data_IF_106877554690
#
_entry.id   IF_106877554690
#
_cell.length_a   1.000
_cell.length_b   1.000
_cell.length_c   1.000
_cell.angle_alpha   90.00
_cell.angle_beta   90.00
_cell.angle_gamma   90.00
#
_symmetry.space_group_name_H-M   'P 1'
#
loop_
_entity.id
_entity.type
_entity.pdbx_description
1 polymer ?
#
# COMPACT_ATOMS: atom_id res chain seq x y z
N UNK A 1 10.02 22.40 -38.49
CA UNK A 1 9.55 21.46 -37.46
C UNK A 1 8.62 21.89 -36.91
N UNK A 2 7.27 22.08 -36.91
CA UNK A 2 6.41 22.31 -36.29
C UNK A 2 6.07 22.34 -34.49
N UNK A 3 6.27 23.57 -34.09
CA UNK A 3 6.18 24.24 -32.66
C UNK A 3 4.60 23.61 -32.30
N UNK A 4 3.78 22.58 -31.63
CA UNK A 4 2.46 21.96 -31.19
C UNK A 4 2.85 23.15 -30.18
N UNK A 5 2.17 24.27 -30.33
CA UNK A 5 1.67 25.03 -29.18
C UNK A 5 0.57 24.08 -28.07
N UNK A 6 1.45 24.05 -27.12
CA UNK A 6 0.78 22.57 -25.85
C UNK A 6 -0.63 23.64 -25.48
N UNK A 7 -1.74 22.87 -25.31
CA UNK A 7 -2.80 23.76 -24.96
C UNK A 7 -2.77 24.48 -23.35
N UNK A 8 -3.15 24.95 -22.83
CA UNK A 8 -3.03 25.90 -21.48
C UNK A 8 -3.24 24.43 -21.30
N UNK A 9 -4.56 23.90 -21.13
CA UNK A 9 -4.97 22.67 -20.46
C UNK A 9 -4.11 21.61 -20.29
N UNK A 10 -3.24 21.19 -21.26
CA UNK A 10 -2.27 20.00 -21.18
C UNK A 10 -0.93 20.44 -20.34
N UNK A 11 -0.77 21.83 -20.47
CA UNK A 11 0.36 22.43 -19.01
C UNK A 11 -0.16 22.00 -17.89
N UNK A 12 -1.31 22.53 -17.90
CA UNK A 12 -2.09 22.68 -16.57
C UNK A 12 -2.43 21.27 -15.86
N UNK A 13 -2.59 20.21 -17.07
CA UNK A 13 -2.79 19.11 -16.66
C UNK A 13 -1.17 18.36 -15.88
N UNK A 14 -0.69 18.62 -16.89
CA UNK A 14 0.55 17.89 -16.64
C UNK A 14 1.86 18.19 -14.92
N UNK A 15 1.00 19.51 -14.85
CA UNK A 15 1.77 20.41 -13.60
C UNK A 15 1.05 19.50 -12.40
N UNK A 16 0.04 19.79 -12.25
CA UNK A 16 -1.05 18.90 -11.51
C UNK A 16 -0.91 17.76 -11.53
N UNK A 17 -0.69 16.48 -12.33
CA UNK A 17 -0.36 15.56 -12.26
C UNK A 17 0.60 14.92 -11.24
N UNK A 18 2.04 15.98 -11.68
CA UNK A 18 3.25 16.30 -10.75
C UNK A 18 3.23 16.50 -9.07
N UNK A 19 2.13 16.71 -8.97
CA UNK A 19 1.75 17.34 -7.68
C UNK A 19 0.77 16.19 -7.03
N UNK A 20 0.69 15.19 -6.34
CA UNK A 20 0.07 14.35 -5.57
C UNK A 20 -0.71 14.49 -4.96
N UNK A 21 -0.71 16.07 -3.67
CA UNK A 21 -1.55 16.44 -2.72
C UNK A 21 -2.30 17.45 -3.75
N UNK A 22 -2.15 18.56 -4.26
CA UNK A 22 -3.29 19.24 -4.60
C UNK A 22 -3.93 18.53 -6.13
N UNK A 23 -3.57 17.73 -6.05
CA UNK A 23 -4.47 16.58 -7.24
C UNK A 23 -5.39 16.11 -6.28
N UNK A 24 -4.87 15.38 -5.21
CA UNK A 24 -6.03 15.07 -4.21
C UNK A 24 -6.72 16.08 -3.49
N UNK A 25 -6.32 17.20 -2.63
CA UNK A 25 -7.05 18.22 -2.99
C UNK A 25 -8.30 18.47 -3.86
N UNK A 26 -7.57 18.60 -5.09
CA UNK A 26 -9.21 18.90 -6.23
C UNK A 26 -9.78 17.54 -6.42
N UNK A 27 -9.14 16.31 -6.74
CA UNK A 27 -10.37 15.48 -6.13
C UNK A 27 -11.89 15.34 -5.22
N UNK A 28 -11.61 15.90 -3.86
CA UNK A 28 -12.18 15.87 -2.85
C UNK A 28 -13.01 17.38 -3.16
N UNK A 29 -12.69 18.39 -4.30
CA UNK A 29 -12.96 19.44 -4.21
C UNK A 29 -13.03 20.64 -2.95
N UNK A 30 -12.09 20.49 -2.58
CA UNK A 30 -11.44 21.37 -1.38
C UNK A 30 -10.47 22.99 -1.73
N UNK A 31 -10.45 22.41 -2.99
CA UNK A 31 -9.14 23.86 -3.62
C UNK A 31 -9.94 25.02 -4.15
N UNK A 32 -9.36 25.88 -3.72
CA UNK A 32 -9.52 27.26 -4.21
C UNK A 32 -8.94 27.53 -4.90
N UNK A 33 -9.43 27.45 -6.31
CA UNK A 33 -9.04 27.46 -7.94
C UNK A 33 -8.57 29.25 -8.72
N UNK A 34 -9.17 29.52 -7.56
CA UNK A 34 -8.85 31.41 -8.39
C UNK A 34 -7.42 31.64 -7.69
N UNK A 35 -7.18 31.18 -6.29
CA UNK A 35 -5.75 31.29 -5.81
C UNK A 35 -5.15 30.22 -6.40
N UNK A 36 -5.23 29.17 -6.71
CA UNK A 36 -4.40 27.76 -7.65
C UNK A 36 -4.10 28.91 -8.84
N UNK A 37 -4.88 29.17 -9.73
CA UNK A 37 -5.00 29.51 -11.39
C UNK A 37 -3.96 30.94 -11.23
N UNK A 38 -3.86 31.77 -10.07
CA UNK A 38 -2.64 33.07 -9.95
C UNK A 38 -1.05 32.14 -9.18
N UNK A 39 -1.26 31.35 -8.67
CA UNK A 39 -0.06 30.07 -8.23
C UNK A 39 0.68 29.97 -9.54
N UNK A 40 0.08 28.99 -10.30
CA UNK A 40 0.44 28.33 -11.62
C UNK A 40 0.56 29.23 -13.01
N UNK A 41 0.29 30.37 -12.62
CA UNK A 41 0.49 31.50 -13.77
C UNK A 41 1.78 32.40 -13.20
N UNK A 42 1.55 32.58 -11.71
CA UNK A 42 3.56 32.92 -11.80
C UNK A 42 4.42 32.00 -12.64
N UNK A 43 4.30 30.46 -11.55
CA UNK A 43 5.41 29.67 -11.45
C UNK A 43 5.61 29.09 -12.93
N UNK A 44 4.26 29.14 -13.49
CA UNK A 44 4.53 28.97 -15.22
C UNK A 44 4.81 29.68 -16.25
N UNK A 45 5.04 30.99 -15.74
CA UNK A 45 5.24 32.33 -16.83
C UNK A 45 4.18 31.66 -17.65
N UNK A 46 2.70 31.68 -17.38
CA UNK A 46 1.96 31.58 -18.78
C UNK A 46 1.55 33.20 -19.22
N UNK A 47 1.51 33.16 -20.18
CA UNK A 47 0.50 33.83 -21.32
C UNK A 47 -0.72 34.38 -21.12
N UNK A 48 -1.14 33.60 -20.33
CA UNK A 48 -2.87 33.65 -20.58
C UNK A 48 -3.78 33.97 -19.36
N UNK A 49 -4.38 34.16 -19.20
CA UNK A 49 -6.03 34.86 -18.43
C UNK A 49 -6.07 34.24 -17.06
N UNK A 50 -5.72 34.32 -16.17
CA UNK A 50 -6.50 34.17 -14.67
C UNK A 50 -7.64 33.09 -14.96
N UNK A 51 -8.59 33.64 -15.52
CA UNK A 51 -9.91 32.81 -15.95
C UNK A 51 -9.79 31.96 -16.47
N UNK A 52 -8.82 31.70 -18.01
CA UNK A 52 -8.37 30.71 -18.30
C UNK A 52 -7.85 29.58 -17.75
N UNK A 53 -6.77 29.89 -17.06
CA UNK A 53 -6.23 28.80 -15.74
C UNK A 53 -7.52 27.94 -15.44
N UNK A 54 -7.95 29.08 -13.89
CA UNK A 54 -9.57 28.94 -13.53
C UNK A 54 -10.13 27.90 -14.69
N UNK A 55 -11.00 28.15 -15.84
CA UNK A 55 -11.51 27.12 -16.04
C UNK A 55 -11.24 25.84 -16.52
N UNK A 56 -9.80 26.10 -16.64
CA UNK A 56 -9.17 24.71 -16.78
C UNK A 56 -8.47 23.70 -16.20
N UNK A 57 -8.71 24.28 -14.91
CA UNK A 57 -8.65 23.63 -13.17
C UNK A 57 -9.68 23.15 -13.21
N UNK A 58 -11.00 24.04 -12.63
CA UNK A 58 -11.92 23.18 -12.30
C UNK A 58 -12.57 22.04 -13.58
N UNK A 59 -12.85 22.23 -14.82
CA UNK A 59 -12.64 21.35 -15.76
C UNK A 59 -12.07 19.77 -15.05
N UNK A 60 -10.51 19.98 -15.01
CA UNK A 60 -9.77 18.98 -14.81
C UNK A 60 -10.01 18.56 -13.21
N UNK A 61 -10.18 19.39 -12.16
CA UNK A 61 -11.19 19.25 -11.06
C UNK A 61 -12.14 18.26 -10.84
N UNK A 62 -13.12 18.42 -11.99
CA UNK A 62 -14.62 17.61 -11.86
C UNK A 62 -14.50 16.27 -12.76
N UNK A 63 -12.97 15.80 -13.43
CA UNK A 63 -13.06 15.07 -14.29
C UNK A 63 -12.04 14.01 -12.88
N UNK A 64 -11.02 14.66 -12.09
CA UNK A 64 -10.40 13.61 -11.14
C UNK A 64 -11.35 13.16 -9.49
N UNK A 65 -12.73 14.23 -9.65
CA UNK A 65 -13.65 13.72 -8.77
C UNK A 65 -14.33 12.49 -8.91
N UNK A 66 -14.47 12.58 -10.60
CA UNK A 66 -15.19 11.60 -10.99
C UNK A 66 -14.33 9.88 -11.44
N UNK A 67 -13.20 10.37 -11.50
CA UNK A 67 -11.97 9.10 -11.16
C UNK A 67 -11.95 8.63 -9.61
N UNK A 68 -11.68 9.74 -9.21
CA UNK A 68 -11.68 8.74 -7.74
C UNK A 68 -13.30 8.28 -6.79
N UNK A 69 -14.30 8.63 -7.44
CA UNK A 69 -15.75 8.13 -7.46
C UNK A 69 -15.93 6.80 -7.65
N UNK A 70 -15.22 6.40 -8.52
CA UNK A 70 -15.13 5.24 -9.44
C UNK A 70 -13.94 4.50 -8.68
N UNK A 71 -12.81 4.99 -8.91
CA UNK A 71 -11.64 3.97 -7.59
C UNK A 71 -12.41 3.90 -6.78
N UNK A 72 -12.61 4.89 -5.32
CA UNK A 72 -13.58 4.12 -4.24
C UNK A 72 -14.85 3.05 -4.46
N UNK A 73 -15.67 3.31 -5.16
CA UNK A 73 -16.10 1.61 -5.27
C UNK A 73 -15.72 0.87 -5.65
N UNK A 74 -14.49 0.82 -6.55
CA UNK A 74 -13.80 -0.28 -6.72
C UNK A 74 -12.90 -0.94 -5.48
N UNK A 75 -12.43 -0.17 -4.80
CA UNK A 75 -11.73 -0.12 -3.51
C UNK A 75 -12.47 -0.92 -2.21
N UNK A 76 -14.12 -0.21 -2.42
CA UNK A 76 -15.41 -1.12 -1.79
C UNK A 76 -15.72 -2.34 -2.01
N UNK A 77 -15.79 -2.44 -3.06
CA UNK A 77 -16.11 -3.33 -3.61
C UNK A 77 -15.24 -4.97 -3.34
N UNK A 78 -13.80 -4.87 -3.96
CA UNK A 78 -12.90 -5.41 -3.22
C UNK A 78 -12.60 -5.66 -1.84
N UNK A 79 -12.56 -4.89 -0.72
CA UNK A 79 -12.30 -4.72 0.30
C UNK A 79 -13.66 -5.50 1.23
N UNK A 80 -14.97 -5.26 0.80
CA UNK A 80 -16.22 -5.59 1.26
C UNK A 80 -15.85 -7.07 1.22
N UNK A 81 -15.96 -7.92 -0.05
CA UNK A 81 -15.76 -8.82 -0.86
C UNK A 81 -14.53 -9.94 0.07
N UNK A 82 -14.11 -9.11 0.98
CA UNK A 82 -12.44 -9.89 1.57
C UNK A 82 -12.94 -10.64 2.92
N UNK A 83 -12.16 -11.57 3.19
CA UNK A 83 -12.23 -12.02 4.21
C UNK A 83 -10.95 -11.90 5.57
N UNK A 84 -10.55 -12.23 6.66
CA UNK A 84 -9.39 -11.90 7.50
C UNK A 84 -9.08 -13.05 8.43
N UNK A 85 -7.83 -13.48 7.90
CA UNK A 85 -7.73 -14.47 9.13
C UNK A 85 -6.11 -13.99 10.07
N UNK A 86 -6.31 -14.50 10.94
CA UNK A 86 -5.55 -14.23 12.20
C UNK A 86 -4.51 -15.67 12.56
N UNK A 87 -2.98 -15.27 12.03
CA UNK A 87 -2.09 -16.09 12.82
C UNK A 87 -1.18 -15.62 13.58
N UNK A 88 -1.58 -15.86 15.22
CA UNK A 88 -0.85 -15.69 16.37
C UNK A 88 0.57 -16.03 16.09
N UNK A 89 1.52 -15.83 17.12
CA UNK A 89 2.56 -16.63 17.61
C UNK A 89 4.00 -16.58 16.32
N UNK A 90 3.98 -15.80 15.39
CA UNK A 90 4.90 -15.66 14.41
C UNK A 90 6.32 -15.17 14.74
N UNK A 91 7.18 -15.02 14.12
CA UNK A 91 8.57 -14.55 14.25
C UNK A 91 9.17 -14.05 12.50
N UNK A 92 9.80 -13.18 12.83
CA UNK A 92 10.20 -12.36 11.71
C UNK A 92 11.62 -12.59 11.88
N UNK A 93 12.08 -13.33 11.12
CA UNK A 93 13.70 -13.36 11.01
C UNK A 93 14.42 -12.91 9.80
N UNK A 94 14.82 -12.01 10.05
CA UNK A 94 16.05 -11.44 9.05
C UNK A 94 17.60 -12.23 8.71
N UNK A 95 18.04 -11.97 7.33
CA UNK A 95 19.10 -13.15 7.44
C UNK A 95 19.84 -12.19 5.99
N UNK A 96 21.37 -12.43 5.86
CA UNK A 96 21.90 -12.08 5.09
C UNK A 96 21.89 -12.66 3.38
N UNK A 97 21.71 -12.63 2.45
CA UNK A 97 20.89 -13.02 1.11
C UNK A 97 22.29 -14.71 0.79
N UNK A 98 23.47 -14.46 1.06
CA UNK A 98 24.86 -15.45 1.24
C UNK A 98 24.35 -16.49 2.24
N UNK A 99 23.59 -16.53 3.25
CA UNK A 99 23.30 -17.59 4.03
C UNK A 99 22.21 -18.80 3.41
N UNK A 100 20.96 -17.84 2.66
CA UNK A 100 19.97 -18.79 2.23
C UNK A 100 20.76 -19.87 1.07
N UNK A 101 20.93 -19.35 0.22
CA UNK A 101 21.41 -20.55 -0.52
C UNK A 101 22.05 -21.87 -0.52
N UNK A 102 22.62 -22.18 0.55
CA UNK A 102 23.26 -23.27 0.93
C UNK A 102 22.31 -24.30 1.42
N UNK A 103 21.51 -23.42 2.08
CA UNK A 103 19.92 -24.42 2.78
C UNK A 103 18.69 -24.14 1.98
N UNK A 104 18.51 -23.75 0.98
CA UNK A 104 16.93 -23.54 0.40
C UNK A 104 16.89 -24.71 0.41
N UNK A 105 17.05 -26.26 0.46
CA UNK A 105 16.53 -27.51 0.73
C UNK A 105 15.57 -27.18 1.54
N UNK A 106 16.44 -27.27 2.70
CA UNK A 106 16.09 -27.43 3.65
C UNK A 106 14.72 -26.45 4.62
N UNK A 107 15.09 -25.30 4.05
CA UNK A 107 13.98 -24.16 4.11
C UNK A 107 12.45 -24.66 3.50
N UNK A 108 12.81 -25.29 2.49
CA UNK A 108 11.79 -25.87 1.94
C UNK A 108 10.69 -27.16 2.86
N UNK A 109 11.65 -27.66 3.50
CA UNK A 109 10.54 -29.03 4.02
C UNK A 109 10.82 -27.81 5.55
N UNK A 110 10.85 -27.57 5.70
CA UNK A 110 10.17 -26.45 6.73
C UNK A 110 8.88 -25.94 6.34
N UNK A 111 9.27 -25.25 5.01
CA UNK A 111 7.60 -24.68 4.36
C UNK A 111 6.97 -25.59 4.60
N UNK A 112 7.16 -26.75 3.86
CA UNK A 112 6.06 -28.11 3.96
C UNK A 112 5.50 -28.24 5.21
N UNK A 113 5.54 -27.95 6.26
CA UNK A 113 5.62 -28.56 8.25
C UNK A 113 4.90 -27.70 8.36
N UNK A 114 5.56 -26.57 8.34
CA UNK A 114 5.13 -25.69 9.30
C UNK A 114 3.69 -24.52 9.02
N UNK A 115 2.57 -24.49 9.96
CA UNK A 115 1.57 -23.81 9.92
C UNK A 115 1.67 -22.45 9.05
N UNK A 116 2.47 -21.49 9.23
CA UNK A 116 3.11 -20.51 8.68
C UNK A 116 4.11 -20.19 8.33
N UNK A 117 4.60 -19.87 6.83
CA UNK A 117 5.48 -19.27 6.30
C UNK A 117 5.57 -18.40 5.19
N UNK A 118 6.02 -17.00 5.31
CA UNK A 118 6.33 -16.56 4.18
C UNK A 118 7.71 -16.05 4.27
N UNK A 119 8.33 -16.41 2.67
CA UNK A 119 9.96 -16.02 2.55
C UNK A 119 10.10 -14.80 1.44
N UNK A 120 10.72 -13.80 1.70
CA UNK A 120 10.34 -12.55 1.07
C UNK A 120 12.04 -12.02 0.80
N UNK A 121 12.95 -12.18 -0.65
CA UNK A 121 13.80 -11.98 -0.78
C UNK A 121 13.59 -10.70 -1.21
N UNK A 122 14.79 -9.56 0.04
CA UNK A 122 15.17 -8.40 -0.77
C UNK A 122 16.53 -8.09 -1.63
N UNK A 123 17.10 -7.11 -1.52
CA UNK A 123 18.42 -6.99 -2.48
C UNK A 123 19.16 -7.69 -2.04
N UNK A 124 19.52 -7.50 -0.70
CA UNK A 124 20.85 -7.69 0.34
C UNK A 124 20.67 -8.98 1.75
N UNK A 125 19.07 -9.00 1.90
CA UNK A 125 18.91 -10.23 2.81
C UNK A 125 17.05 -10.80 2.34
N UNK A 126 17.02 -11.89 2.80
CA UNK A 126 15.89 -12.30 2.83
C UNK A 126 15.11 -12.27 4.24
N UNK A 127 13.87 -12.48 4.04
CA UNK A 127 13.13 -12.59 5.50
C UNK A 127 11.90 -13.43 5.46
N UNK A 128 11.98 -14.41 6.33
CA UNK A 128 11.36 -15.34 6.79
C UNK A 128 10.33 -14.92 8.19
N UNK A 129 9.05 -14.94 7.84
CA UNK A 129 7.91 -14.78 8.58
C UNK A 129 7.22 -16.64 9.25
N UNK A 130 7.43 -16.67 10.09
CA UNK A 130 7.19 -18.26 10.41
C UNK A 130 6.58 -18.38 11.79
N UNK A 131 5.51 -19.32 11.91
CA UNK A 131 5.42 -20.04 13.10
C UNK A 131 6.83 -19.88 14.28
N UNK A 132 6.34 -19.27 15.31
CA UNK A 132 6.97 -18.98 16.39
C UNK A 132 8.30 -20.65 17.04
N UNK A 133 6.86 -21.91 16.63
CA UNK A 133 7.28 -22.57 17.27
C UNK A 133 8.58 -23.65 16.45
N UNK A 134 8.76 -23.20 15.03
CA UNK A 134 9.70 -23.52 13.83
C UNK A 134 10.78 -22.33 13.88
N UNK A 135 10.71 -21.38 14.81
CA UNK A 135 12.15 -20.28 14.60
C UNK A 135 13.07 -21.01 14.58
N UNK A 136 13.73 -21.53 16.26
CA UNK A 136 14.66 -22.33 15.96
C UNK A 136 15.41 -23.46 15.00
N UNK A 137 14.41 -23.96 14.33
CA UNK A 137 14.93 -24.94 12.89
C UNK A 137 15.84 -23.66 11.97
N UNK A 138 15.06 -23.05 11.83
CA UNK A 138 15.20 -22.02 10.84
C UNK A 138 16.82 -20.93 11.41
N UNK A 139 17.01 -20.82 12.87
CA UNK A 139 18.02 -20.29 13.05
C UNK A 139 19.70 -20.97 13.12
N UNK A 140 19.16 -22.38 13.49
CA UNK A 140 19.97 -23.36 13.28
C UNK A 140 20.57 -23.75 11.86
N UNK A 141 19.24 -23.65 10.56
CA UNK A 141 20.21 -23.78 9.53
C UNK A 141 20.40 -22.57 8.92
N UNK A 142 20.32 -21.62 8.95
CA UNK A 142 21.07 -20.10 8.63
C UNK A 142 21.95 -19.57 9.44
N UNK A 143 22.25 -20.06 10.43
CA UNK A 143 23.80 -19.48 11.66
C UNK A 143 22.83 -17.79 12.11
N UNK A 144 23.86 -17.49 11.97
CA UNK A 144 24.29 -15.88 12.08
C UNK A 144 22.65 -15.35 11.63
N UNK A 145 22.26 -14.05 12.35
CA UNK A 145 20.64 -13.71 11.59
C UNK A 145 21.29 -11.86 12.16
N UNK A 146 20.16 -11.22 10.96
CA UNK A 146 20.96 -9.90 10.97
C UNK A 146 20.12 -9.31 12.08
N UNK A 147 18.63 -10.21 12.46
CA UNK A 147 17.66 -9.26 13.26
C UNK A 147 16.63 -10.28 13.51
N UNK A 148 15.90 -10.24 14.21
CA UNK A 148 14.83 -11.26 14.67
C UNK A 148 13.79 -10.28 15.45
N UNK A 149 12.35 -10.41 14.56
CA UNK A 149 11.41 -9.70 15.69
C UNK A 149 10.68 -10.98 16.20
N UNK A 150 10.26 -11.30 17.70
CA UNK A 150 9.51 -12.04 18.16
C UNK A 150 8.45 -11.29 18.76
N UNK A 151 7.04 -11.84 19.22
CA UNK A 151 6.17 -11.65 19.22
C UNK A 151 5.22 -10.31 18.25
N UNK A 152 5.21 -11.15 16.88
CA UNK A 152 4.35 -10.86 16.08
C UNK A 152 3.01 -11.43 15.82
N UNK A 153 2.26 -11.61 15.24
CA UNK A 153 0.86 -11.63 14.34
C UNK A 153 1.04 -11.25 12.86
N UNK A 154 0.31 -12.37 11.74
CA UNK A 154 0.16 -12.23 10.94
C UNK A 154 -1.49 -12.38 10.78
N UNK A 155 -2.19 -11.04 10.25
CA UNK A 155 -2.79 -10.85 9.48
C UNK A 155 -3.43 -10.75 8.49
N UNK A 156 -4.13 -11.89 8.12
CA UNK A 156 -3.67 -12.11 6.29
C UNK A 156 -5.82 -11.69 5.71
N UNK A 157 -5.36 -11.02 5.05
CA UNK A 157 -6.86 -10.31 4.41
C UNK A 157 -6.37 -10.87 2.71
N UNK A 158 -8.01 -12.04 2.61
CA UNK A 158 -7.74 -12.80 1.24
C UNK A 158 -8.98 -11.64 0.36
N UNK A 159 -8.52 -11.30 -0.34
CA UNK A 159 -9.43 -10.56 -1.19
C UNK A 159 -10.04 -11.52 -2.25
N UNK A 160 -10.59 -10.54 -3.36
CA UNK A 160 -11.21 -11.11 -4.93
C UNK A 160 -9.97 -10.74 -5.61
N UNK A 161 -9.99 -12.15 -6.93
CA UNK A 161 -9.05 -11.35 -7.48
C UNK A 161 -9.02 -10.28 -8.01
N UNK A 162 -9.95 -9.28 -8.18
CA UNK A 162 -9.84 -7.92 -8.45
C UNK A 162 -8.78 -7.24 -8.19
N UNK A 163 -8.30 -7.31 -6.65
CA UNK A 163 -7.57 -6.87 -6.08
C UNK A 163 -6.06 -6.15 -7.27
N UNK A 164 -5.83 -7.65 -7.52
CA UNK A 164 -4.44 -7.17 -8.63
C UNK A 164 -4.77 -6.08 -9.64
N UNK A 165 -5.81 -5.77 -9.83
CA UNK A 165 -5.93 -4.22 -10.58
C UNK A 165 -6.72 -3.06 -10.67
N UNK A 166 -6.85 -3.17 -8.67
CA UNK A 166 -7.27 -2.24 -8.20
C UNK A 166 -6.65 -1.71 -7.69
N UNK A 167 -5.85 -0.14 -7.92
CA UNK A 167 -5.08 0.53 -6.95
C UNK A 167 -5.92 1.19 -5.90
N UNK A 168 -4.75 1.67 -4.86
CA UNK A 168 -5.61 1.79 -3.16
C UNK A 168 -6.20 0.72 -2.09
N UNK A 169 -6.25 -0.19 -2.87
CA UNK A 169 -6.75 -1.40 -1.85
C UNK A 169 -5.67 -1.55 -0.64
N UNK A 170 -4.68 -1.73 -1.11
CA UNK A 170 -3.33 -2.20 0.13
C UNK A 170 -3.48 -0.32 0.60
N UNK A 171 -3.30 0.81 0.00
CA UNK A 171 -3.12 2.32 0.75
C UNK A 171 -3.84 2.27 1.77
N UNK A 172 -5.69 1.69 1.31
CA UNK A 172 -6.77 2.11 2.25
C UNK A 172 -6.72 1.37 3.36
N UNK A 173 -6.08 -0.11 3.54
CA UNK A 173 -5.82 -1.11 4.82
C UNK A 173 -4.63 -0.65 5.54
N UNK A 174 -3.76 0.18 4.99
CA UNK A 174 -2.70 0.94 6.05
C UNK A 174 -2.79 1.80 6.17
N UNK A 175 -3.69 3.21 5.44
CA UNK A 175 -4.02 4.42 6.28
C UNK A 175 -5.12 4.10 7.31
N UNK A 176 -5.95 3.35 7.75
CA UNK A 176 -6.49 2.90 8.54
C UNK A 176 -6.11 2.48 9.72
N UNK A 177 -5.02 1.09 9.51
CA UNK A 177 -4.19 1.27 10.63
C UNK A 177 -3.45 2.30 11.07
N UNK A 178 -2.18 2.97 9.99
CA UNK A 178 -1.27 4.04 10.61
C UNK A 178 -2.38 5.06 11.39
N UNK A 179 -3.86 5.20 10.73
CA UNK A 179 -4.49 6.25 11.61
C UNK A 179 -4.74 6.23 13.15
N UNK A 180 -4.38 5.03 13.36
CA UNK A 180 -5.28 3.90 14.17
C UNK A 180 -3.63 4.01 15.57
N UNK A 181 -2.30 4.38 15.32
CA UNK A 181 -1.19 4.04 15.79
C UNK A 181 -0.90 3.12 15.33
N UNK A 182 -0.96 2.28 14.35
CA UNK A 182 -0.50 0.69 14.08
C UNK A 182 0.63 0.64 13.59
N UNK A 183 1.40 0.01 13.84
CA UNK A 183 2.85 0.15 13.65
C UNK A 183 2.76 -1.08 12.34
N UNK A 184 3.33 -1.38 11.46
CA UNK A 184 3.50 -2.62 10.45
C UNK A 184 4.92 -3.45 10.39
N UNK A 185 4.91 -4.09 10.97
CA UNK A 185 6.68 -4.49 10.79
C UNK A 185 6.73 -5.42 9.02
N UNK A 186 6.03 -5.75 8.76
CA UNK A 186 6.04 -6.39 7.24
C UNK A 186 4.57 -6.13 6.49
N UNK A 187 4.95 -5.87 5.26
CA UNK A 187 3.57 -6.10 4.46
C UNK A 187 3.85 -6.96 3.28
N UNK A 188 3.38 -7.99 2.75
CA UNK A 188 3.54 -9.45 1.90
C UNK A 188 2.26 -8.81 1.08
N UNK A 189 2.55 -9.20 -0.02
CA UNK A 189 1.18 -9.55 -0.94
C UNK A 189 1.57 -10.60 -2.13
N UNK A 190 0.49 -11.28 -2.23
CA UNK A 190 0.73 -12.57 -2.51
C UNK A 190 -0.51 -13.09 -3.39
N UNK A 191 -0.24 -12.98 -4.58
CA UNK A 191 -1.56 -13.02 -5.50
C UNK A 191 -3.09 -12.16 -4.64
N UNK A 192 -3.98 -12.97 -4.14
CA UNK A 192 -4.88 -12.07 -3.25
C UNK A 192 -4.75 -12.26 -2.28
N UNK A 193 -3.67 -12.40 -1.61
CA UNK A 193 -3.28 -12.16 0.26
C UNK A 193 -2.64 -11.16 0.15
N UNK A 194 -3.06 -10.39 1.08
CA UNK A 194 -2.35 -9.05 1.90
C UNK A 194 -2.03 -9.59 3.28
N UNK A 195 -0.89 -9.43 3.66
CA UNK A 195 -0.72 -10.34 4.83
C UNK A 195 -0.17 -9.10 5.75
N UNK A 196 -0.30 -8.40 6.75
CA UNK A 196 -0.15 -7.50 7.56
C UNK A 196 1.04 -8.46 8.61
N UNK A 197 2.12 -8.01 8.81
CA UNK A 197 2.81 -8.37 10.12
C UNK A 197 3.00 -7.20 11.38
N UNK A 198 2.41 -7.63 12.32
CA UNK A 198 2.19 -6.73 13.30
C UNK A 198 2.20 -7.00 14.99
N UNK A 199 2.97 -6.35 15.70
CA UNK A 199 3.60 -6.93 17.17
C UNK A 199 1.99 -7.44 17.62
N UNK A 200 2.65 -8.18 18.47
CA UNK A 200 1.20 -9.14 19.13
C UNK A 200 0.32 -7.96 19.77
N UNK A 201 1.11 -7.08 20.57
CA UNK A 201 0.23 -6.28 21.44
C UNK A 201 -1.02 -5.36 20.94
N UNK A 202 -0.76 -4.94 19.57
CA UNK A 202 -1.59 -4.47 18.66
C UNK A 202 -2.28 -4.91 17.81
N UNK A 203 -2.16 -6.40 17.66
CA UNK A 203 -2.81 -7.39 17.01
C UNK A 203 -4.32 -7.03 17.37
N UNK A 204 -4.93 -7.42 18.18
CA UNK A 204 -6.48 -7.48 18.73
C UNK A 204 -7.05 -6.23 18.17
N UNK A 205 -6.50 -4.90 18.17
CA UNK A 205 -6.86 -3.78 17.92
C UNK A 205 -6.91 -3.83 16.63
N UNK A 206 -5.46 -3.93 15.70
CA UNK A 206 -5.22 -4.27 14.16
C UNK A 206 -6.85 -5.12 13.64
N UNK A 207 -7.03 -5.92 14.15
CA UNK A 207 -7.83 -7.03 13.32
C UNK A 207 -8.78 -6.26 13.69
N UNK A 208 -9.59 -5.67 14.66
CA UNK A 208 -10.98 -5.01 14.49
C UNK A 208 -11.42 -3.57 13.78
N UNK A 209 -10.04 -2.93 13.91
CA UNK A 209 -10.23 -2.31 12.54
C UNK A 209 -10.05 -2.57 11.38
N UNK A 210 -9.84 -3.75 10.68
CA UNK A 210 -9.99 -4.17 9.13
C UNK A 210 -11.44 -5.14 9.10
N UNK A 211 -11.59 -5.90 10.27
CA UNK A 211 -12.91 -6.21 9.92
C UNK A 211 -14.05 -5.58 10.18
N UNK A 212 -13.83 -4.48 10.90
CA UNK A 212 -14.61 -3.27 10.77
C UNK A 212 -15.30 -2.66 9.83
N UNK A 213 -13.77 -2.21 9.00
CA UNK A 213 -13.75 -1.85 7.78
C UNK A 213 -14.36 -2.77 6.30
N UNK A 214 -14.10 -4.11 6.47
CA UNK A 214 -14.68 -5.30 5.64
C UNK A 214 -15.99 -5.01 5.90
N UNK A 215 -16.58 -5.05 6.81
CA UNK A 215 -18.01 -5.37 7.10
C UNK A 215 -18.68 -3.98 6.88
N UNK A 216 -18.35 -2.89 6.57
CA UNK A 216 -18.87 -1.23 6.41
C UNK A 216 -18.74 -1.07 4.66
N UNK A 217 -17.71 -1.67 4.53
CA UNK A 217 -18.21 -2.33 3.00
C UNK A 217 -18.58 -3.35 2.36
N UNK A 218 -19.10 -4.42 2.95
CA UNK A 218 -20.02 -4.97 2.37
C UNK A 218 -21.17 -4.66 2.50
#
# INVERSE_FOLDING_TARGET
MSDERRSITDVIREEIMRRPFVRECMSLGIVNYSALARLLAEELDLDSSIPAIKMALIRLGEELKKEKSLLEGRVREVIGNSIIELQSDVSVITVSKDRITGVIKDISEIMSESRFLQLTQGRETFTIVIASEDEEKVCQLVGETVSILRDQTALTIISPGRIIETPGVVAFMTSALSSNGINITQVISCYKDTIFVIDRKDAPRAYQILEELIRRMR
#
